data_IF_821461074972
#
_entry.id   IF_821461074972
#
_cell.length_a   1.000
_cell.length_b   1.000
_cell.length_c   1.000
_cell.angle_alpha   90.00
_cell.angle_beta   90.00
_cell.angle_gamma   90.00
#
_symmetry.space_group_name_H-M   'P 1'
#
loop_
_entity.id
_entity.type
_entity.pdbx_description
1 polymer ?
#
# COMPACT_ATOMS: atom_id res chain seq x y z
N UNK A 1 -10.44 -6.19 1.86
CA UNK A 1 -10.62 -6.82 0.36
C UNK A 1 -9.77 -6.98 -0.47
N UNK A 2 -9.01 -5.83 -0.98
CA UNK A 2 -7.96 -6.02 -1.59
C UNK A 2 -7.06 -7.22 -1.12
N UNK A 3 -6.44 -7.58 0.29
CA UNK A 3 -5.57 -8.32 0.37
C UNK A 3 -6.58 -10.01 0.57
N UNK A 4 -7.49 -9.79 0.48
CA UNK A 4 -8.25 -11.08 0.05
C UNK A 4 -8.23 -11.43 -1.85
N UNK A 5 -8.33 -10.53 -2.74
CA UNK A 5 -8.78 -10.40 -3.70
C UNK A 5 -6.81 -11.10 -3.82
N UNK A 6 -6.09 -10.05 -4.01
CA UNK A 6 -4.65 -10.53 -3.69
C UNK A 6 -3.89 -12.05 -3.51
N UNK A 7 -4.46 -12.57 -2.24
CA UNK A 7 -4.45 -13.71 -2.12
C UNK A 7 -5.36 -15.16 -3.15
N UNK A 8 -6.09 -14.61 -3.35
CA UNK A 8 -7.46 -15.25 -3.93
C UNK A 8 -7.52 -15.71 -5.04
N UNK A 9 -6.93 -14.57 -6.05
CA UNK A 9 -6.62 -14.82 -7.31
C UNK A 9 -5.95 -14.22 -8.30
N UNK A 10 -5.06 -13.09 -8.04
CA UNK A 10 -3.55 -12.35 -8.49
C UNK A 10 -2.95 -13.41 -7.81
N UNK A 11 -2.25 -13.95 -6.47
CA UNK A 11 -0.57 -14.53 -6.41
C UNK A 11 -0.94 -16.35 -6.90
N UNK A 12 -2.32 -16.79 -6.87
CA UNK A 12 -2.67 -18.13 -7.94
C UNK A 12 -2.56 -18.48 -8.91
N UNK A 13 -2.59 -17.08 -9.56
CA UNK A 13 -2.89 -16.91 -11.28
C UNK A 13 -0.73 -16.69 -11.72
N UNK A 14 -0.02 -16.57 -10.68
CA UNK A 14 1.35 -16.28 -10.91
C UNK A 14 2.16 -17.62 -11.16
N UNK A 15 2.62 -17.99 -12.00
CA UNK A 15 3.33 -19.38 -11.94
C UNK A 15 4.69 -19.39 -11.47
N UNK A 16 5.00 -17.59 -11.76
CA UNK A 16 6.85 -17.32 -11.44
C UNK A 16 7.18 -16.23 -11.15
N UNK A 17 8.34 -16.00 -10.62
CA UNK A 17 8.56 -15.12 -9.66
C UNK A 17 8.44 -13.61 -10.59
N UNK A 18 7.80 -12.89 -10.08
CA UNK A 18 7.18 -11.36 -10.59
C UNK A 18 7.48 -10.32 -10.00
N UNK A 19 7.43 -9.22 -10.26
CA UNK A 19 7.92 -8.04 -9.71
C UNK A 19 6.61 -7.26 -9.83
N UNK A 20 5.72 -7.39 -8.16
CA UNK A 20 4.72 -6.59 -8.17
C UNK A 20 4.57 -4.93 -7.89
N UNK A 21 4.32 -4.10 -8.63
CA UNK A 21 4.42 -2.60 -8.62
C UNK A 21 3.13 -2.30 -7.92
N UNK A 22 3.26 -2.19 -6.61
CA UNK A 22 2.35 -0.92 -5.89
C UNK A 22 2.37 0.33 -5.93
N UNK A 23 1.40 1.34 -6.43
CA UNK A 23 1.08 2.64 -5.61
C UNK A 23 0.95 2.81 -3.88
N UNK A 24 1.20 3.75 -3.47
CA UNK A 24 1.06 3.87 -2.01
C UNK A 24 -0.52 4.49 -1.63
N UNK A 25 -1.54 3.58 -2.23
CA UNK A 25 -3.05 3.68 -1.72
C UNK A 25 -3.40 3.27 -0.11
N UNK A 26 -3.89 3.59 0.42
CA UNK A 26 -3.91 3.03 2.25
C UNK A 26 -4.19 1.54 2.36
N UNK A 27 -5.03 1.20 1.58
CA UNK A 27 -5.29 -0.06 1.31
C UNK A 27 -4.08 -1.44 0.80
N UNK A 28 -3.03 -0.60 0.26
CA UNK A 28 -2.12 -1.72 0.01
C UNK A 28 -0.84 -1.02 1.02
N UNK A 29 -1.25 0.41 2.26
CA UNK A 29 0.12 0.55 2.80
C UNK A 29 -0.19 0.22 4.24
N UNK A 30 -1.10 -1.18 4.56
CA UNK A 30 -1.10 -1.59 5.91
C UNK A 30 0.59 -2.09 6.69
N UNK A 31 0.23 -1.28 7.88
CA UNK A 31 1.66 -1.78 8.46
C UNK A 31 1.50 -2.58 9.72
N UNK A 32 2.61 -3.45 9.81
CA UNK A 32 2.63 -4.50 10.44
C UNK A 32 3.39 -4.08 11.95
N UNK A 33 4.91 -3.36 11.98
CA UNK A 33 5.32 -2.54 12.94
C UNK A 33 5.02 -1.33 13.30
N UNK A 34 3.54 -1.00 13.83
CA UNK A 34 3.75 0.43 13.78
C UNK A 34 4.24 0.79 14.73
N UNK A 35 5.02 1.77 14.86
CA UNK A 35 5.66 3.12 15.83
C UNK A 35 4.97 3.67 16.18
N UNK A 36 4.75 4.07 17.42
CA UNK A 36 4.47 5.71 18.34
C UNK A 36 4.33 6.69 17.07
N UNK A 37 2.96 7.14 17.59
CA UNK A 37 2.31 8.35 16.63
C UNK A 37 1.45 9.35 17.78
N UNK A 38 1.46 10.44 17.65
CA UNK A 38 0.93 11.39 18.08
C UNK A 38 -0.80 10.86 18.80
N UNK A 39 -1.67 10.26 18.24
CA UNK A 39 -2.63 9.80 18.68
C UNK A 39 -2.68 8.35 19.37
N UNK A 40 -1.63 7.94 19.76
CA UNK A 40 -1.24 6.86 21.17
C UNK A 40 -1.63 7.16 22.29
N UNK A 41 -2.41 6.63 23.29
CA UNK A 41 -1.94 7.82 24.68
C UNK A 41 -0.69 7.04 25.33
N UNK A 42 -0.27 7.52 26.25
CA UNK A 42 1.41 7.70 27.12
C UNK A 42 1.55 6.01 27.32
N UNK A 43 0.67 5.32 28.03
CA UNK A 43 1.21 3.83 28.49
C UNK A 43 1.62 2.99 27.26
N UNK A 44 0.77 3.16 26.26
CA UNK A 44 0.89 2.27 24.96
C UNK A 44 1.96 2.72 24.06
N UNK A 45 2.61 4.15 24.18
CA UNK A 45 4.71 4.31 23.81
C UNK A 45 5.20 4.24 24.81
N UNK A 46 4.72 4.27 26.35
CA UNK A 46 5.93 3.25 26.94
C UNK A 46 5.80 1.85 26.93
N UNK A 47 4.70 0.85 26.94
CA UNK A 47 4.59 -0.33 26.53
C UNK A 47 5.43 -0.42 25.12
N UNK A 48 5.54 0.15 24.08
CA UNK A 48 6.06 0.24 22.83
C UNK A 48 8.20 0.00 22.97
N UNK A 49 8.45 1.28 23.88
CA UNK A 49 9.72 1.89 24.09
C UNK A 49 10.32 0.41 24.93
N UNK A 50 9.56 -0.62 25.69
CA UNK A 50 9.96 -1.01 26.37
C UNK A 50 10.25 -2.53 25.78
N UNK A 51 8.83 -2.79 25.34
CA UNK A 51 9.55 -3.70 24.11
C UNK A 51 10.48 -3.60 23.32
N UNK A 52 10.87 -2.40 22.80
CA UNK A 52 12.14 -1.99 22.24
C UNK A 52 13.53 -2.27 23.42
N UNK A 53 12.99 -2.17 23.97
CA UNK A 53 14.24 -2.63 25.68
C UNK A 53 15.31 -1.31 25.16
N UNK A 54 14.07 0.11 25.04
CA UNK A 54 14.64 1.34 25.36
C UNK A 54 14.73 1.89 27.38
N UNK A 55 15.17 2.39 27.84
CA UNK A 55 15.05 2.86 28.55
C UNK A 55 14.53 4.35 29.02
N UNK A 56 13.51 4.24 30.15
CA UNK A 56 12.52 5.69 29.79
C UNK A 56 12.81 6.50 31.43
N UNK A 57 12.86 7.44 31.21
CA UNK A 57 12.98 8.35 32.22
C UNK A 57 11.83 8.34 33.06
N UNK A 58 11.76 8.66 34.26
CA UNK A 58 11.21 8.64 35.17
C UNK A 58 10.05 9.50 35.35
N UNK A 59 10.69 10.79 34.82
CA UNK A 59 9.68 12.05 34.65
C UNK A 59 10.08 12.19 33.22
N UNK A 60 8.85 12.12 32.19
CA UNK A 60 9.30 12.34 30.81
C UNK A 60 7.83 12.93 30.23
N UNK A 61 8.28 13.65 29.58
CA UNK A 61 6.80 14.38 28.57
C UNK A 61 6.51 13.71 27.38
N UNK A 62 5.05 13.59 26.84
CA UNK A 62 4.86 12.81 25.74
C UNK A 62 5.59 12.75 24.81
N UNK A 63 5.96 14.45 24.28
CA UNK A 63 6.81 14.62 23.16
C UNK A 63 7.90 13.95 23.18
N UNK A 64 8.71 13.97 24.38
CA UNK A 64 10.07 13.35 24.34
C UNK A 64 9.92 11.81 24.28
N UNK A 65 8.78 11.44 24.63
CA UNK A 65 8.39 9.82 24.21
C UNK A 65 7.98 9.35 23.44
N UNK A 66 7.97 10.63 22.43
CA UNK A 66 7.94 10.21 20.98
C UNK A 66 8.88 10.71 20.20
N UNK A 67 9.56 11.34 20.27
CA UNK A 67 11.08 11.61 20.48
C UNK A 67 11.82 10.77 20.36
N UNK A 68 12.04 9.81 21.51
CA UNK A 68 12.52 8.92 21.29
C UNK A 68 12.18 7.55 20.65
N UNK A 69 10.82 7.17 20.43
CA UNK A 69 10.68 6.33 19.48
C UNK A 69 11.04 6.12 18.37
N UNK A 70 10.69 7.83 17.67
CA UNK A 70 10.95 8.30 16.03
C UNK A 70 12.37 7.96 15.80
N UNK A 71 13.26 7.57 16.98
CA UNK A 71 14.73 8.00 16.82
C UNK A 71 15.30 6.58 16.53
N UNK A 72 14.43 5.73 17.31
CA UNK A 72 14.54 3.78 16.95
C UNK A 72 13.18 3.53 16.22
N UNK A 73 12.66 3.80 15.29
CA UNK A 73 11.80 3.48 14.33
C UNK A 73 12.30 2.88 13.19
N UNK A 74 12.23 1.11 13.23
CA UNK A 74 12.18 0.55 12.59
C UNK A 74 12.10 0.85 10.96
N UNK A 75 12.30 0.68 9.80
CA UNK A 75 11.94 0.25 9.00
C UNK A 75 10.14 -0.19 8.28
N UNK A 76 9.34 0.53 8.12
CA UNK A 76 8.23 -0.57 7.88
C UNK A 76 8.13 -1.11 7.14
N UNK A 77 7.19 -2.35 7.54
CA UNK A 77 7.07 -4.11 7.06
C UNK A 77 5.57 -3.78 6.88
N UNK A 78 5.73 -3.52 5.44
CA UNK A 78 3.54 -3.96 4.99
C UNK A 78 3.19 -5.15 5.37
N UNK A 79 1.99 -4.87 5.14
CA UNK A 79 1.41 -6.48 5.24
C UNK A 79 1.58 -7.20 4.07
N UNK A 80 1.02 -6.28 2.86
CA UNK A 80 0.97 -6.64 1.60
C UNK A 80 2.14 -6.93 0.53
N UNK A 81 3.39 -6.70 1.56
CA UNK A 81 4.95 -6.97 0.64
C UNK A 81 4.96 -7.99 1.37
N UNK A 82 4.81 -8.41 2.64
CA UNK A 82 5.56 -9.86 3.20
C UNK A 82 4.35 -10.87 2.40
N UNK A 83 3.12 -10.22 2.14
CA UNK A 83 2.32 -11.77 1.75
C UNK A 83 2.75 -12.06 -0.18
N UNK A 84 3.19 -11.03 -0.81
CA UNK A 84 3.52 -10.93 -1.85
C UNK A 84 4.88 -11.54 -2.24
N UNK A 85 5.89 -11.57 -1.18
CA UNK A 85 7.32 -11.88 -0.74
C UNK A 85 7.06 -13.60 -0.16
N UNK A 86 6.26 -13.67 0.66
CA UNK A 86 6.12 -15.15 1.11
C UNK A 86 5.91 -16.06 0.05
N UNK A 87 4.62 -15.46 -1.02
CA UNK A 87 4.24 -16.38 -2.17
C UNK A 87 6.01 -16.50 -3.36
N UNK A 88 7.29 -15.97 -2.94
CA UNK A 88 8.16 -15.82 -4.10
C UNK A 88 7.89 -14.51 -5.09
N UNK A 89 7.71 -13.58 -4.83
CA UNK A 89 7.45 -12.32 -5.79
C UNK A 89 8.03 -11.34 -5.31
N UNK A 90 8.88 -10.49 -5.78
CA UNK A 90 8.70 -9.16 -5.45
C UNK A 90 8.14 -7.79 -5.35
N UNK A 91 7.90 -6.91 -4.46
CA UNK A 91 7.19 -5.86 -4.48
C UNK A 91 8.09 -4.45 -5.20
N UNK A 92 7.86 -3.58 -6.01
CA UNK A 92 8.25 -2.36 -6.40
C UNK A 92 7.38 -1.63 -5.72
N UNK A 93 7.46 -0.55 -5.15
CA UNK A 93 6.18 0.02 -4.22
C UNK A 93 6.83 1.45 -5.24
N UNK A 94 5.86 2.58 -5.72
CA UNK A 94 6.43 3.47 -6.92
C UNK A 94 6.36 4.92 -5.93
N UNK A 95 7.44 5.97 -6.09
CA UNK A 95 7.19 6.84 -5.48
C UNK A 95 5.73 7.47 -5.01
N UNK A 96 5.35 8.33 -3.60
CA UNK A 96 3.94 9.06 -3.61
C UNK A 96 4.18 10.32 -4.71
N UNK A 97 2.42 10.32 -5.43
CA UNK A 97 2.53 11.86 -5.64
C UNK A 97 2.70 11.52 -7.21
N UNK A 98 3.39 10.70 -7.85
CA UNK A 98 4.40 10.59 -9.04
C UNK A 98 3.60 9.38 -9.87
N UNK A 99 2.33 9.75 -10.40
CA UNK A 99 1.52 9.04 -11.32
C UNK A 99 1.80 8.57 -12.64
N UNK A 100 3.41 9.58 -13.11
CA UNK A 100 3.99 9.31 -14.01
C UNK A 100 5.01 8.29 -14.77
N UNK A 101 4.87 7.38 -13.42
CA UNK A 101 5.72 5.96 -13.11
C UNK A 101 4.89 4.65 -12.80
N UNK A 102 3.80 5.23 -13.18
CA UNK A 102 2.33 4.07 -12.76
C UNK A 102 1.85 3.56 -14.65
N UNK A 103 1.73 2.62 -15.09
CA UNK A 103 2.11 2.44 -16.41
C UNK A 103 0.36 2.39 -16.80
N UNK A 104 -0.06 1.78 -15.91
CA UNK A 104 -1.76 1.48 -15.67
C UNK A 104 -2.72 3.15 -16.00
N UNK A 105 -2.03 3.88 -15.54
CA UNK A 105 -2.60 5.48 -15.95
C UNK A 105 -2.77 5.73 -17.35
N UNK A 106 -1.68 5.23 -17.99
CA UNK A 106 -1.26 5.78 -19.39
C UNK A 106 -2.47 4.79 -19.77
N UNK A 107 -1.96 3.49 -19.89
CA UNK A 107 -3.35 2.30 -20.80
C UNK A 107 -4.78 2.25 -20.38
N UNK A 108 -5.03 2.89 -19.31
CA UNK A 108 -6.50 3.47 -18.64
C UNK A 108 -7.10 4.64 -19.57
N UNK A 109 -5.55 5.39 -19.53
CA UNK A 109 -6.31 7.13 -20.63
C UNK A 109 -6.37 6.77 -22.08
N UNK A 110 -5.06 5.80 -22.28
CA UNK A 110 -5.86 5.23 -23.99
C UNK A 110 -6.93 4.64 -23.93
N UNK A 111 -7.58 4.00 -23.14
CA UNK A 111 -8.13 2.96 -22.73
C UNK A 111 -9.79 3.81 -23.15
N UNK A 112 -9.48 4.74 -22.20
CA UNK A 112 -10.81 5.60 -22.03
C UNK A 112 -11.02 6.63 -23.73
N UNK A 113 -10.01 6.79 -23.78
CA UNK A 113 -10.09 8.00 -25.19
C UNK A 113 -10.52 6.78 -26.69
N UNK A 114 -10.04 5.86 -26.40
CA UNK A 114 -10.98 4.97 -27.45
C UNK A 114 -12.18 4.80 -27.19
N UNK A 115 -12.65 4.35 -25.73
CA UNK A 115 -14.00 4.56 -26.02
C UNK A 115 -14.94 5.98 -25.67
N UNK A 116 -14.25 6.66 -25.24
CA UNK A 116 -14.88 7.98 -26.10
C UNK A 116 -15.29 8.37 -27.49
N UNK A 117 -14.32 8.10 -27.87
CA UNK A 117 -14.17 8.27 -29.68
C UNK A 117 -15.18 7.67 -30.22
N UNK A 118 -15.29 6.17 -29.68
CA UNK A 118 -16.06 5.27 -30.77
C UNK A 118 -17.29 4.44 -30.00
N UNK A 119 -17.53 5.03 -28.93
CA UNK A 119 -18.68 4.22 -27.84
C UNK A 119 -19.37 5.35 -27.47
N UNK A 120 -18.55 6.29 -26.44
CA UNK A 120 -18.97 8.06 -25.99
C UNK A 120 -20.56 8.02 -24.94
N UNK A 121 -21.01 9.12 -24.78
CA UNK A 121 -22.19 8.61 -24.06
C UNK A 121 -23.33 9.22 -25.09
N UNK A 122 -22.65 9.08 -26.33
CA UNK A 122 -24.05 9.41 -27.16
C UNK A 122 -23.80 8.59 -28.53
N UNK A 123 -22.73 7.22 -28.48
CA UNK A 123 -22.59 6.29 -29.29
C UNK A 123 -23.07 4.87 -28.60
N UNK A 124 -23.76 5.31 -27.74
CA UNK A 124 -24.47 3.75 -26.83
C UNK A 124 -25.78 3.59 -27.67
N UNK A 125 -25.36 2.27 -28.55
CA UNK A 125 -26.43 1.58 -29.38
C UNK A 125 -26.49 0.24 -29.37
N UNK A 126 -27.54 -0.41 -29.09
CA UNK A 126 -27.76 -1.74 -28.61
C UNK A 126 -26.63 -2.58 -30.19
N UNK A 127 -26.66 -2.39 -31.11
CA UNK A 127 -25.98 -2.47 -32.37
C UNK A 127 -24.36 -2.46 -32.05
N UNK A 128 -24.17 -1.81 -31.54
CA UNK A 128 -22.55 -1.36 -31.56
C UNK A 128 -21.44 -2.40 -30.70
N UNK A 129 -22.18 -2.92 -30.07
CA UNK A 129 -22.11 -4.16 -29.16
C UNK A 129 -21.90 -5.66 -29.55
N UNK A 130 -22.28 -5.47 -30.99
CA UNK A 130 -22.21 -7.18 -31.39
C UNK A 130 -21.45 -7.16 -32.76
N UNK A 131 -20.53 -6.04 -33.22
CA UNK A 131 -19.65 -5.80 -34.27
C UNK A 131 -18.23 -6.18 -33.62
N UNK A 132 -17.90 -6.59 -31.72
CA UNK A 132 -16.82 -6.75 -31.43
C UNK A 132 -16.65 -8.02 -30.98
#
# INVERSE_FOLDING_TARGET
>A
MFVKWLRENLLPGLSEPSVIILDNAPYHSEILNKSPTNSWNVDKIKEWLTNEHISIPQHILKSELLRLAKQHAKPKIFVVDQLIETCGHQVLRLPPYHCQFNPIEYIWGTAKQYYDNHIGPNGYTDEAVWET
#
